data_IF_247056925868
#
_entry.id   IF_247056925868
#
_cell.length_a   1.000
_cell.length_b   1.000
_cell.length_c   1.000
_cell.angle_alpha   90.00
_cell.angle_beta   90.00
_cell.angle_gamma   90.00
#
_symmetry.space_group_name_H-M   'P 1'
#
loop_
_entity.id
_entity.type
_entity.pdbx_description
1 polymer ?
#
# COMPACT_ATOMS: atom_id res chain seq x y z
N UNK A 1 -7.89 -31.19 76.18
CA UNK A 1 -7.50 -30.67 75.22
C UNK A 1 -7.35 -31.54 74.36
N UNK A 2 -6.45 -32.49 74.74
CA UNK A 2 -5.61 -33.59 74.26
C UNK A 2 -7.03 -34.56 73.34
N UNK A 3 -7.95 -35.20 74.11
CA UNK A 3 -8.56 -36.03 73.68
C UNK A 3 -9.76 -35.65 72.12
N UNK A 4 -9.70 -34.39 71.63
CA UNK A 4 -10.00 -33.81 70.53
C UNK A 4 -8.79 -34.01 69.41
N UNK A 5 -7.25 -34.02 70.22
CA UNK A 5 -6.31 -33.80 69.10
C UNK A 5 -6.10 -35.66 68.97
N UNK A 6 -6.27 -36.51 69.73
CA UNK A 6 -6.21 -38.16 69.37
C UNK A 6 -7.24 -38.45 68.64
N UNK A 7 -8.27 -38.19 68.22
CA UNK A 7 -9.78 -38.36 67.61
C UNK A 7 -9.77 -37.66 66.35
N UNK A 8 -9.09 -36.49 66.09
CA UNK A 8 -9.20 -35.82 64.86
C UNK A 8 -7.52 -35.78 63.83
N UNK A 9 -6.59 -36.47 64.41
CA UNK A 9 -5.34 -36.54 63.99
C UNK A 9 -4.33 -37.44 64.49
N UNK A 10 -4.71 -38.94 64.51
CA UNK A 10 -4.11 -39.83 65.30
C UNK A 10 -2.61 -40.00 64.94
N UNK A 11 -2.26 -39.46 63.93
CA UNK A 11 -1.19 -39.67 63.05
C UNK A 11 -0.23 -38.37 63.12
N UNK A 12 -0.94 -37.41 63.86
CA UNK A 12 -0.20 -36.00 64.38
C UNK A 12 0.86 -36.21 65.30
N UNK A 13 2.36 -35.34 64.98
CA UNK A 13 3.33 -35.63 65.96
C UNK A 13 3.39 -34.83 67.30
N UNK A 14 2.08 -34.55 67.60
CA UNK A 14 2.14 -34.30 69.28
C UNK A 14 0.90 -35.54 69.85
N UNK A 15 0.01 -36.31 69.11
CA UNK A 15 -0.51 -37.19 69.28
C UNK A 15 0.02 -38.63 69.54
N UNK A 16 1.29 -38.76 68.52
CA UNK A 16 2.06 -40.02 68.80
C UNK A 16 3.38 -39.67 70.42
N UNK A 17 3.69 -38.16 70.00
CA UNK A 17 4.33 -37.96 71.54
C UNK A 17 3.55 -37.84 72.70
N UNK A 18 2.41 -38.02 72.87
CA UNK A 18 1.44 -38.02 74.31
C UNK A 18 1.13 -39.69 74.12
N UNK A 19 0.91 -40.29 72.89
CA UNK A 19 0.73 -41.69 72.95
C UNK A 19 1.79 -42.16 73.56
N UNK A 20 3.05 -41.96 73.20
CA UNK A 20 4.45 -42.43 73.41
C UNK A 20 4.77 -41.92 75.44
N UNK A 21 4.29 -41.02 75.33
CA UNK A 21 4.68 -40.50 76.59
C UNK A 21 3.69 -41.44 77.94
N UNK A 22 2.44 -41.64 77.55
CA UNK A 22 1.66 -42.55 78.09
C UNK A 22 2.05 -43.79 78.41
N UNK A 23 2.48 -44.29 77.44
CA UNK A 23 2.69 -46.00 77.06
C UNK A 23 4.28 -45.75 77.47
N UNK A 24 5.12 -44.58 78.09
CA UNK A 24 6.09 -45.08 78.88
C UNK A 24 5.71 -44.27 80.63
N UNK A 25 4.47 -43.61 80.86
CA UNK A 25 4.13 -43.53 82.14
C UNK A 25 3.33 -44.39 82.81
N UNK A 26 2.48 -45.43 82.27
CA UNK A 26 1.98 -46.94 82.54
C UNK A 26 3.01 -48.11 82.23
N UNK A 27 3.21 -48.28 83.68
CA UNK A 27 3.98 -49.11 83.79
C UNK A 27 4.00 -50.38 84.72
N UNK A 28 4.58 -51.74 84.23
CA UNK A 28 4.03 -53.25 84.88
C UNK A 28 3.24 -54.12 83.43
N UNK A 29 3.33 -53.54 82.21
CA UNK A 29 2.79 -54.38 81.38
C UNK A 29 3.91 -54.88 79.99
N UNK A 30 3.93 -56.18 80.64
CA UNK A 30 5.01 -56.80 79.87
C UNK A 30 6.15 -56.15 78.89
N UNK A 31 7.55 -56.16 79.40
CA UNK A 31 8.72 -55.84 78.82
C UNK A 31 9.00 -56.73 77.37
N UNK A 32 8.54 -57.63 77.41
CA UNK A 32 8.68 -58.88 76.30
C UNK A 32 8.07 -58.10 74.64
N UNK A 33 6.58 -57.55 74.91
CA UNK A 33 6.75 -56.53 73.89
C UNK A 33 6.89 -55.52 73.82
N UNK A 34 7.49 -54.52 74.61
CA UNK A 34 8.62 -53.52 73.93
C UNK A 34 10.04 -53.88 73.52
N UNK A 35 10.30 -54.94 73.95
CA UNK A 35 11.78 -55.88 73.41
C UNK A 35 11.42 -56.06 71.99
N UNK A 36 10.27 -56.90 71.99
CA UNK A 36 9.90 -57.26 70.25
C UNK A 36 9.42 -56.09 69.30
N UNK A 37 9.17 -55.32 69.85
CA UNK A 37 8.51 -54.06 69.08
C UNK A 37 10.00 -52.98 68.77
N UNK A 38 11.13 -52.61 69.33
CA UNK A 38 12.35 -52.60 69.47
C UNK A 38 13.23 -53.17 68.23
N UNK A 39 12.72 -54.71 68.54
CA UNK A 39 13.96 -55.66 67.46
C UNK A 39 13.00 -55.62 66.29
N UNK A 40 11.56 -55.18 66.17
CA UNK A 40 10.93 -55.12 65.03
C UNK A 40 11.56 -53.33 64.09
N UNK A 41 11.67 -52.97 64.66
CA UNK A 41 11.84 -51.20 64.42
C UNK A 41 13.63 -51.48 64.37
N UNK A 42 14.43 -51.83 64.92
CA UNK A 42 15.90 -52.68 64.21
C UNK A 42 15.72 -52.83 63.34
N UNK A 43 15.30 -54.24 62.85
CA UNK A 43 15.28 -54.63 61.72
C UNK A 43 14.67 -53.97 60.61
N UNK A 44 13.81 -52.82 60.93
CA UNK A 44 13.13 -52.43 59.50
C UNK A 44 14.14 -51.42 59.09
N UNK A 45 15.10 -50.61 60.41
CA UNK A 45 15.96 -49.88 60.12
C UNK A 45 17.56 -50.18 59.25
N UNK A 46 17.57 -51.76 60.10
CA UNK A 46 18.92 -52.18 58.91
C UNK A 46 18.49 -52.70 57.76
N UNK A 47 17.07 -53.00 57.42
CA UNK A 47 16.67 -53.57 56.08
C UNK A 47 16.56 -52.18 55.34
N UNK A 48 15.94 -51.03 55.99
CA UNK A 48 16.04 -49.20 55.40
C UNK A 48 17.29 -48.92 54.57
N UNK A 49 18.60 -49.09 55.74
CA UNK A 49 20.31 -48.98 55.24
C UNK A 49 20.48 -49.35 54.42
N UNK A 50 20.44 -50.53 54.04
CA UNK A 50 20.60 -51.68 53.21
C UNK A 50 19.77 -52.00 51.78
N UNK A 51 18.50 -51.40 51.61
CA UNK A 51 18.10 -50.72 50.76
C UNK A 51 17.95 -49.21 50.43
N UNK A 52 18.84 -48.11 51.00
CA UNK A 52 19.52 -47.12 50.46
C UNK A 52 21.10 -47.34 50.10
N UNK A 53 21.59 -47.92 51.09
CA UNK A 53 23.36 -48.58 50.46
C UNK A 53 23.28 -48.71 48.90
N UNK A 54 22.50 -49.84 48.67
CA UNK A 54 22.44 -50.19 47.58
C UNK A 54 21.64 -50.04 46.36
N UNK A 55 20.78 -48.98 46.62
CA UNK A 55 20.28 -47.80 45.72
C UNK A 55 21.66 -46.89 45.73
N UNK A 56 21.95 -46.07 46.42
CA UNK A 56 23.27 -45.19 45.97
C UNK A 56 24.40 -46.05 45.26
N UNK A 57 24.28 -47.58 45.38
CA UNK A 57 25.72 -48.29 44.96
C UNK A 57 24.92 -48.61 43.33
N UNK A 58 23.41 -48.30 42.96
CA UNK A 58 23.05 -48.59 42.15
C UNK A 58 22.98 -47.37 40.84
N UNK A 59 23.35 -46.21 41.78
CA UNK A 59 23.10 -44.85 40.91
C UNK A 59 24.76 -44.81 40.70
N UNK A 60 25.77 -45.05 41.78
CA UNK A 60 27.38 -45.28 41.11
C UNK A 60 27.46 -45.95 40.27
N UNK A 61 26.80 -46.82 39.68
CA UNK A 61 27.18 -47.73 38.62
C UNK A 61 26.15 -47.16 37.56
N UNK A 62 24.93 -47.15 37.75
CA UNK A 62 24.46 -45.89 36.34
C UNK A 62 25.29 -44.61 35.93
N UNK A 63 25.52 -44.05 36.86
CA UNK A 63 26.21 -42.80 36.81
C UNK A 63 27.81 -43.29 35.88
N UNK A 64 28.33 -43.95 36.24
CA UNK A 64 29.63 -44.44 35.55
C UNK A 64 29.08 -45.35 34.22
N UNK A 65 28.07 -45.58 33.84
CA UNK A 65 27.58 -46.38 32.80
C UNK A 65 26.91 -44.71 31.57
N UNK A 66 26.80 -43.85 31.97
CA UNK A 66 26.45 -42.62 31.31
C UNK A 66 27.36 -41.75 31.29
N UNK A 67 28.38 -42.09 32.13
CA UNK A 67 30.13 -41.36 31.94
C UNK A 67 30.43 -41.67 30.61
N UNK A 68 30.40 -43.33 30.13
CA UNK A 68 31.23 -44.41 29.47
C UNK A 68 30.42 -43.77 28.24
N UNK A 69 28.69 -43.27 28.26
CA UNK A 69 28.53 -43.25 26.84
C UNK A 69 28.77 -42.27 26.18
N UNK A 70 28.52 -40.86 27.15
CA UNK A 70 29.02 -39.96 27.02
C UNK A 70 30.27 -39.37 26.51
N UNK A 71 31.72 -39.90 27.33
CA UNK A 71 33.04 -40.54 26.52
C UNK A 71 32.93 -40.59 25.08
N UNK A 72 32.21 -42.01 24.81
CA UNK A 72 32.04 -42.43 23.69
C UNK A 72 31.18 -41.51 22.67
N UNK A 73 30.64 -40.81 23.04
CA UNK A 73 29.92 -40.01 21.76
C UNK A 73 30.89 -38.98 21.59
N UNK A 74 31.84 -37.94 22.71
CA UNK A 74 32.49 -37.73 22.74
C UNK A 74 33.83 -37.44 21.75
N UNK A 75 33.85 -38.73 22.11
CA UNK A 75 35.18 -39.01 20.89
C UNK A 75 34.80 -39.49 19.64
N UNK A 76 33.74 -40.14 19.28
CA UNK A 76 32.43 -40.08 17.71
C UNK A 76 33.00 -38.30 17.54
N UNK A 77 32.62 -37.39 18.00
CA UNK A 77 32.42 -35.93 17.65
C UNK A 77 33.39 -35.22 17.06
N UNK A 78 34.60 -35.67 18.60
CA UNK A 78 36.04 -34.95 17.54
C UNK A 78 36.56 -35.44 16.83
N UNK A 79 36.47 -37.16 16.55
CA UNK A 79 36.88 -37.95 15.18
C UNK A 79 36.22 -37.12 14.17
N UNK A 80 35.22 -37.04 14.41
CA UNK A 80 34.10 -36.99 13.04
C UNK A 80 34.18 -34.62 12.69
N UNK A 81 34.41 -34.37 13.51
CA UNK A 81 35.06 -32.36 13.60
C UNK A 81 36.76 -32.89 12.76
N UNK A 82 37.61 -33.75 12.96
CA UNK A 82 39.01 -33.82 12.44
C UNK A 82 38.36 -34.63 11.31
N UNK A 83 37.81 -35.00 10.83
CA UNK A 83 37.37 -36.05 9.46
C UNK A 83 37.12 -34.39 7.96
N UNK A 84 36.27 -33.86 8.82
CA UNK A 84 35.52 -32.67 8.01
C UNK A 84 36.44 -31.26 7.99
N UNK A 85 37.20 -31.28 9.53
CA UNK A 85 38.53 -30.09 8.50
C UNK A 85 39.71 -30.58 7.69
N UNK A 86 40.00 -32.21 7.62
CA UNK A 86 40.63 -32.38 6.66
C UNK A 86 40.20 -32.62 5.61
N UNK A 87 39.05 -32.68 5.18
CA UNK A 87 38.28 -32.18 3.94
C UNK A 87 37.93 -31.00 3.24
N UNK A 88 38.04 -30.45 4.59
CA UNK A 88 37.72 -28.29 4.05
C UNK A 88 39.35 -27.95 3.54
N UNK A 89 40.08 -28.62 4.18
CA UNK A 89 41.70 -28.07 3.96
C UNK A 89 42.36 -28.77 2.87
N UNK A 90 41.79 -30.19 2.37
CA UNK A 90 41.99 -30.55 1.12
C UNK A 90 41.28 -29.68 0.18
N UNK A 91 39.92 -29.56 -0.05
CA UNK A 91 39.42 -28.48 -0.72
C UNK A 91 40.13 -27.05 -0.60
N UNK A 92 40.18 -26.60 0.16
CA UNK A 92 41.15 -25.36 0.09
C UNK A 92 42.76 -25.47 -0.80
N UNK A 93 43.17 -26.45 -0.26
CA UNK A 93 44.55 -26.42 -1.45
C UNK A 93 44.41 -27.26 -2.91
N UNK A 94 43.62 -27.66 -3.20
CA UNK A 94 43.22 -28.61 -4.51
C UNK A 94 41.90 -27.41 -5.85
N UNK A 95 41.59 -26.68 -4.98
CA UNK A 95 40.52 -25.56 -6.01
C UNK A 95 41.10 -25.06 -6.71
N UNK A 96 40.89 -25.21 -7.68
CA UNK A 96 41.67 -24.94 -9.19
C UNK A 96 41.60 -22.86 -8.99
N UNK A 97 42.31 -22.20 -8.76
CA UNK A 97 42.62 -20.35 -8.43
C UNK A 97 42.46 -20.08 -9.82
N UNK A 98 40.76 -19.77 -10.22
CA UNK A 98 40.54 -18.85 -11.45
C UNK A 98 40.55 -17.12 -10.77
N UNK A 99 40.83 -16.56 -9.75
CA UNK A 99 40.49 -15.47 -9.26
C UNK A 99 40.86 -14.06 -9.87
N UNK A 100 41.96 -13.60 -10.98
CA UNK A 100 42.05 -12.88 -11.44
C UNK A 100 40.77 -12.83 -12.94
N UNK A 101 40.66 -13.27 -13.26
CA UNK A 101 39.63 -13.16 -14.34
C UNK A 101 37.88 -12.58 -13.46
N UNK A 102 37.42 -13.42 -12.32
CA UNK A 102 36.36 -13.43 -12.26
C UNK A 102 36.49 -12.01 -11.11
N UNK A 103 37.82 -11.46 -10.41
CA UNK A 103 37.55 -10.61 -9.85
C UNK A 103 37.61 -9.13 -10.72
N UNK A 104 38.16 -9.30 -12.48
CA UNK A 104 38.35 -8.17 -12.97
C UNK A 104 37.05 -8.05 -13.75
N UNK A 105 36.56 -9.16 -14.13
CA UNK A 105 34.84 -9.06 -14.51
C UNK A 105 33.96 -8.19 -13.14
N UNK A 106 34.16 -8.89 -11.91
CA UNK A 106 33.26 -8.21 -10.98
C UNK A 106 33.55 -6.97 -10.94
N UNK A 107 34.80 -5.80 -11.00
CA UNK A 107 35.61 -4.81 -10.69
C UNK A 107 34.50 -3.90 -11.93
N UNK A 108 34.35 -4.81 -13.10
CA UNK A 108 34.42 -3.93 -14.15
C UNK A 108 32.03 -3.96 -13.98
N UNK A 109 31.96 -5.15 -13.53
CA UNK A 109 30.75 -5.11 -13.28
C UNK A 109 29.90 -3.77 -11.92
N UNK A 110 30.63 -3.73 -11.06
CA UNK A 110 30.69 -2.62 -10.38
C UNK A 110 30.87 -1.37 -10.62
N UNK A 111 31.99 -1.26 -11.43
CA UNK A 111 31.93 0.41 -12.83
C UNK A 111 30.94 0.21 -13.25
N UNK A 112 30.22 -0.26 -13.74
CA UNK A 112 28.81 -0.27 -14.77
C UNK A 112 27.69 0.19 -13.64
N UNK A 113 27.50 -0.31 -12.81
CA UNK A 113 26.36 -0.28 -11.44
C UNK A 113 26.60 1.16 -11.06
N UNK A 114 27.86 1.54 -10.95
CA UNK A 114 28.39 2.79 -10.08
C UNK A 114 28.39 3.78 -11.99
N UNK A 115 28.21 3.51 -12.62
CA UNK A 115 27.72 4.08 -13.94
C UNK A 115 25.91 4.70 -14.29
N UNK A 116 25.28 3.55 -14.12
CA UNK A 116 24.26 3.62 -14.14
C UNK A 116 23.00 3.75 -13.19
N UNK A 117 24.04 4.30 -12.04
CA UNK A 117 23.01 5.12 -10.79
C UNK A 117 23.88 6.52 -10.84
N UNK A 118 24.45 6.24 -11.42
CA UNK A 118 25.21 8.09 -11.29
C UNK A 118 24.13 8.52 -13.20
N UNK A 119 23.79 8.29 -13.91
CA UNK A 119 23.21 8.54 -14.88
C UNK A 119 21.34 8.40 -14.55
N UNK A 120 20.74 7.32 -13.80
CA UNK A 120 19.46 7.11 -13.21
C UNK A 120 19.59 8.44 -11.75
N UNK A 121 20.00 9.02 -11.21
CA UNK A 121 20.91 10.01 -10.45
C UNK A 121 20.08 11.38 -11.36
N UNK A 122 20.81 11.57 -12.11
CA UNK A 122 20.67 12.89 -13.47
C UNK A 122 19.68 13.04 -13.66
N UNK A 123 19.00 11.50 -14.14
CA UNK A 123 17.80 11.48 -15.19
C UNK A 123 16.13 12.13 -13.87
N UNK A 124 16.88 11.61 -12.17
CA UNK A 124 15.96 11.78 -11.15
C UNK A 124 15.76 13.65 -10.99
N UNK A 125 17.40 14.01 -10.88
CA UNK A 125 17.54 15.06 -10.64
C UNK A 125 16.57 16.02 -11.94
N UNK A 126 17.14 15.82 -12.96
CA UNK A 126 16.08 16.31 -14.20
C UNK A 126 14.72 16.06 -14.36
N UNK A 127 13.93 14.97 -13.66
CA UNK A 127 12.42 14.89 -13.81
C UNK A 127 12.35 16.01 -12.51
N UNK A 128 13.09 15.86 -11.70
CA UNK A 128 11.90 16.91 -10.22
C UNK A 128 12.53 18.21 -10.21
N UNK A 129 13.38 18.85 -11.29
CA UNK A 129 13.52 20.45 -12.11
C UNK A 129 12.00 20.31 -12.70
N UNK A 130 11.94 19.32 -14.16
CA UNK A 130 10.70 19.60 -14.72
C UNK A 130 9.60 19.55 -13.99
N UNK A 131 9.04 18.46 -12.70
CA UNK A 131 8.21 18.84 -12.28
C UNK A 131 7.83 20.19 -10.99
N UNK A 132 9.33 20.37 -10.95
CA UNK A 132 9.24 22.29 -10.19
C UNK A 132 8.34 22.81 -10.90
N UNK A 133 9.11 22.99 -12.13
CA UNK A 133 8.62 23.91 -13.30
C UNK A 133 7.40 24.03 -13.97
N UNK A 134 6.77 22.91 -14.08
CA UNK A 134 5.57 22.74 -14.44
C UNK A 134 4.43 22.93 -13.21
N UNK A 135 4.54 22.26 -11.83
CA UNK A 135 4.08 23.23 -10.76
C UNK A 135 3.65 24.62 -10.58
N UNK A 136 5.13 25.23 -11.02
CA UNK A 136 5.41 26.65 -10.86
C UNK A 136 4.84 27.09 -12.47
N UNK A 137 4.69 26.48 -13.06
CA UNK A 137 3.30 27.36 -14.27
C UNK A 137 2.21 26.71 -14.08
N UNK A 138 1.91 25.99 -13.46
CA UNK A 138 0.34 25.87 -13.37
C UNK A 138 -0.39 26.73 -11.83
N UNK A 139 0.72 26.99 -10.93
CA UNK A 139 0.25 28.09 -9.71
C UNK A 139 0.20 29.53 -10.58
N UNK A 140 1.54 29.68 -12.12
CA UNK A 140 0.86 30.54 -12.37
C UNK A 140 0.11 30.61 -13.13
N UNK A 141 -1.01 29.86 -13.72
CA UNK A 141 -1.69 29.81 -14.91
C UNK A 141 -3.13 30.00 -14.09
N UNK A 142 -2.73 29.57 -12.88
CA UNK A 142 -4.07 29.59 -11.55
C UNK A 142 -4.38 30.84 -11.48
N UNK A 143 -3.49 31.97 -11.20
CA UNK A 143 -3.37 33.21 -10.34
C UNK A 143 -3.81 33.88 -11.53
N UNK A 144 -2.80 33.75 -12.59
CA UNK A 144 -3.88 34.41 -14.10
C UNK A 144 -5.41 34.09 -14.41
N UNK A 145 -5.83 33.08 -14.33
CA UNK A 145 -7.37 32.37 -14.72
C UNK A 145 -7.95 33.66 -13.55
N UNK A 146 -7.22 33.52 -11.81
CA UNK A 146 -7.95 34.28 -11.12
C UNK A 146 -8.12 35.84 -11.27
N UNK A 147 -7.13 36.29 -11.86
CA UNK A 147 -7.57 37.61 -12.48
C UNK A 147 -8.30 38.13 -14.03
N UNK A 148 -8.37 36.76 -14.79
CA UNK A 148 -9.48 37.15 -15.80
C UNK A 148 -10.69 36.94 -15.01
N UNK A 149 -11.28 35.69 -14.28
CA UNK A 149 -12.35 35.40 -13.31
C UNK A 149 -12.44 36.73 -12.35
N UNK A 150 -12.20 36.92 -11.43
CA UNK A 150 -12.48 38.75 -11.32
C UNK A 150 -12.71 39.66 -12.18
N UNK A 151 -11.77 39.80 -13.59
CA UNK A 151 -12.12 41.12 -14.30
C UNK A 151 -13.43 41.04 -15.05
N UNK A 152 -14.05 39.37 -15.63
CA UNK A 152 -15.11 39.16 -16.12
C UNK A 152 -15.88 39.66 -14.99
N UNK A 153 -16.35 38.77 -14.14
CA UNK A 153 -17.36 39.17 -12.92
C UNK A 153 -17.74 40.98 -12.47
N UNK A 154 -16.08 41.59 -12.64
CA UNK A 154 -16.67 43.04 -12.62
C UNK A 154 -17.37 43.93 -13.89
N UNK A 155 -16.55 43.26 -14.89
CA UNK A 155 -17.34 43.82 -16.51
C UNK A 155 -19.12 43.39 -16.28
N UNK A 156 -19.39 42.50 -16.18
CA UNK A 156 -20.92 41.27 -15.68
C UNK A 156 -21.60 42.55 -14.60
N UNK A 157 -20.88 42.89 -13.63
CA UNK A 157 -21.25 43.78 -12.65
C UNK A 157 -21.57 44.95 -13.42
N UNK A 158 -21.25 45.64 -13.72
CA UNK A 158 -21.07 46.99 -14.33
C UNK A 158 -22.29 46.79 -15.57
N UNK A 159 -21.89 46.07 -16.66
CA UNK A 159 -23.34 45.79 -17.54
C UNK A 159 -24.77 45.40 -16.49
N UNK A 160 -25.14 44.72 -15.71
CA UNK A 160 -25.88 44.74 -15.21
C UNK A 160 -26.21 46.03 -14.49
N UNK A 161 -25.52 46.76 -13.64
CA UNK A 161 -26.11 48.13 -13.11
C UNK A 161 -26.32 48.95 -14.15
N UNK A 162 -25.57 48.89 -15.36
CA UNK A 162 -26.27 49.98 -16.26
C UNK A 162 -27.58 49.34 -17.44
N UNK A 163 -27.80 48.14 -17.51
CA UNK A 163 -29.07 47.47 -17.78
C UNK A 163 -30.25 47.87 -16.23
N UNK A 164 -30.20 48.07 -15.21
CA UNK A 164 -30.68 48.19 -13.90
C UNK A 164 -31.05 49.98 -14.53
N UNK A 165 -30.37 50.60 -14.68
CA UNK A 165 -30.32 52.19 -15.05
C UNK A 165 -31.13 52.43 -16.25
N UNK A 166 -30.79 51.77 -17.35
CA UNK A 166 -31.41 52.23 -18.37
C UNK A 166 -33.02 51.63 -18.21
N UNK A 167 -33.03 50.56 -17.45
CA UNK A 167 -34.79 49.87 -17.18
C UNK A 167 -35.28 51.02 -16.47
N UNK A 168 -34.62 51.38 -15.15
CA UNK A 168 -35.49 52.85 -14.47
C UNK A 168 -35.48 54.19 -15.29
N UNK A 169 -34.79 54.60 -16.09
CA UNK A 169 -34.88 55.59 -17.24
C UNK A 169 -36.08 55.51 -18.31
N UNK A 170 -36.61 54.00 -18.56
CA UNK A 170 -37.42 53.36 -19.17
C UNK A 170 -38.63 54.03 -18.69
N UNK A 171 -38.78 53.33 -17.13
CA UNK A 171 -40.25 53.55 -16.36
C UNK A 171 -40.49 55.27 -16.13
N UNK A 172 -39.06 56.31 -15.53
CA UNK A 172 -39.67 57.22 -15.63
C UNK A 172 -39.91 58.00 -17.10
N UNK A 173 -39.93 57.47 -18.42
CA UNK A 173 -40.15 58.08 -19.59
C UNK A 173 -41.47 57.78 -19.64
N UNK A 174 -41.55 56.49 -19.53
CA UNK A 174 -43.09 55.81 -19.54
C UNK A 174 -44.32 56.72 -18.50
N UNK A 175 -43.68 57.21 -17.78
CA UNK A 175 -44.56 57.66 -16.53
C UNK A 175 -44.75 59.08 -16.82
N UNK A 176 -43.57 60.26 -17.44
CA UNK A 176 -43.65 61.17 -17.87
C UNK A 176 -44.34 61.06 -19.39
N UNK A 177 -44.76 60.35 -20.27
CA UNK A 177 -45.62 60.06 -21.42
C UNK A 177 -47.13 59.79 -20.84
N UNK A 178 -46.83 59.41 -19.68
CA UNK A 178 -48.62 59.25 -19.11
C UNK A 178 -48.76 60.64 -18.27
N UNK A 179 -48.56 61.50 -17.84
CA UNK A 179 -48.34 62.49 -16.97
C UNK A 179 -48.43 63.77 -18.25
N UNK A 180 -48.08 63.46 -19.53
CA UNK A 180 -47.99 64.18 -20.40
C UNK A 180 -49.25 64.20 -21.35
N UNK A 181 -49.98 62.98 -21.22
CA UNK A 181 -51.49 62.43 -21.96
C UNK A 181 -52.21 62.97 -20.97
N UNK A 182 -52.20 62.56 -19.45
CA UNK A 182 -52.59 63.77 -18.63
C UNK A 182 -53.55 64.73 -18.92
N UNK A 183 -52.23 65.78 -18.95
CA UNK A 183 -51.84 67.18 -19.11
C UNK A 183 -52.78 67.55 -20.64
N UNK A 184 -52.56 66.62 -22.10
CA UNK A 184 -53.38 66.98 -23.38
C UNK A 184 -54.86 66.62 -22.86
N UNK A 185 -55.17 65.86 -21.91
CA UNK A 185 -56.35 65.72 -22.33
C UNK A 185 -57.22 66.77 -21.01
N UNK A 186 -56.79 66.98 -19.78
CA UNK A 186 -56.85 68.43 -19.35
C UNK A 186 -57.00 69.76 -20.79
N UNK A 187 -55.91 69.77 -21.42
CA UNK A 187 -55.63 70.50 -22.52
C UNK A 187 -56.84 70.69 -22.93
N UNK A 188 -57.38 69.45 -23.74
CA UNK A 188 -58.71 69.06 -24.80
C UNK A 188 -59.85 69.34 -24.23
N UNK A 189 -59.89 69.24 -22.67
CA UNK A 189 -60.74 69.82 -21.46
C UNK A 189 -61.23 71.23 -21.84
N UNK A 190 -59.95 71.90 -21.51
CA UNK A 190 -59.97 73.50 -21.59
C UNK A 190 -60.09 73.94 -23.07
N UNK A 191 -59.40 73.59 -23.69
CA UNK A 191 -59.72 73.79 -25.74
C UNK A 191 -61.66 73.64 -25.82
N UNK A 192 -61.73 72.28 -24.97
CA UNK A 192 -63.66 72.37 -25.42
C UNK A 192 -64.96 73.30 -24.91
N UNK A 193 -64.17 73.80 -23.99
CA UNK A 193 -64.56 75.14 -23.47
C UNK A 193 -64.44 76.12 -23.90
N UNK A 194 -63.28 76.29 -24.27
CA UNK A 194 -62.70 77.55 -25.53
C UNK A 194 -63.62 76.97 -26.64
N UNK A 195 -63.68 76.01 -27.55
CA UNK A 195 -64.18 75.89 -28.42
C UNK A 195 -65.85 75.82 -28.67
N UNK A 196 -66.67 75.21 -27.68
CA UNK A 196 -67.65 75.84 -27.42
C UNK A 196 -67.94 77.63 -27.22
N UNK A 197 -67.11 78.16 -26.89
CA UNK A 197 -67.28 79.46 -26.85
C UNK A 197 -66.72 79.99 -28.15
N UNK A 198 -66.05 79.07 -29.44
CA UNK A 198 -65.77 79.48 -30.54
C UNK A 198 -66.53 78.84 -31.52
N UNK A 199 -67.18 78.03 -31.78
CA UNK A 199 -68.01 77.05 -32.70
C UNK A 199 -69.39 77.51 -33.14
N UNK A 200 -69.73 78.86 -31.47
CA UNK A 200 -70.96 80.02 -31.80
C UNK A 200 -70.39 80.96 -32.65
N UNK A 201 -69.15 80.91 -33.72
CA UNK A 201 -68.27 81.63 -34.71
C UNK A 201 -68.68 81.31 -35.91
N UNK A 202 -68.00 79.73 -36.59
CA UNK A 202 -67.30 79.78 -37.79
C UNK A 202 -67.38 78.31 -38.10
N UNK A 203 -67.42 77.50 -39.35
CA UNK A 203 -67.55 76.70 -40.20
C UNK A 203 -66.69 75.95 -41.32
N UNK A 204 -66.08 74.88 -41.99
CA UNK A 204 -66.04 74.81 -43.05
C UNK A 204 -64.58 74.44 -43.47
N UNK A 205 -63.68 74.00 -44.52
CA UNK A 205 -64.03 73.64 -45.71
C UNK A 205 -62.92 72.35 -45.75
N UNK A 206 -62.55 71.43 -47.07
CA UNK A 206 -61.71 70.31 -47.38
C UNK A 206 -61.41 69.67 -48.60
N UNK A 207 -60.38 68.85 -48.49
CA UNK A 207 -59.65 68.16 -49.43
C UNK A 207 -58.74 68.30 -50.70
N UNK A 208 -57.75 67.56 -51.29
CA UNK A 208 -57.50 66.27 -51.61
C UNK A 208 -56.39 66.11 -52.82
N UNK A 209 -55.62 65.23 -53.30
CA UNK A 209 -55.58 63.35 -53.04
C UNK A 209 -54.42 63.16 -54.13
N UNK A 210 -53.77 61.62 -53.78
CA UNK A 210 -53.13 60.60 -54.55
C UNK A 210 -51.71 61.15 -55.13
N UNK A 211 -51.30 59.50 -55.59
CA UNK A 211 -49.58 59.23 -56.10
C UNK A 211 -49.16 58.50 -57.16
N UNK A 212 -47.82 57.98 -56.91
CA UNK A 212 -47.39 57.05 -58.15
C UNK A 212 -46.16 56.61 -58.24
N UNK A 213 -45.15 55.36 -58.78
CA UNK A 213 -44.08 55.19 -59.45
C UNK A 213 -42.41 55.19 -59.01
N UNK A 214 -41.47 54.92 -59.30
CA UNK A 214 -40.49 53.58 -60.17
C UNK A 214 -39.60 53.55 -60.14
N UNK A 215 -38.21 52.66 -60.81
CA UNK A 215 -37.91 52.06 -61.83
C UNK A 215 -36.43 50.91 -61.04
N UNK A 216 -35.70 50.53 -61.84
CA UNK A 216 -35.21 49.83 -63.20
C UNK A 216 -34.52 48.76 -63.32
N UNK A 217 -33.10 47.65 -63.46
CA UNK A 217 -32.31 48.06 -64.85
C UNK A 217 -31.45 46.08 -64.52
N UNK A 218 -30.54 46.03 -66.01
CA UNK A 218 -29.74 46.18 -66.56
C UNK A 218 -28.61 45.83 -66.58
N UNK A 219 -27.16 45.50 -67.16
CA UNK A 219 -27.18 44.57 -68.56
C UNK A 219 -25.70 43.90 -68.71
N UNK A 220 -25.19 43.33 -69.52
CA UNK A 220 -24.24 42.68 -69.82
C UNK A 220 -23.16 42.40 -71.37
N UNK A 221 -22.30 41.46 -71.45
CA UNK A 221 -21.48 41.28 -72.28
C UNK A 221 -20.35 39.78 -72.15
N UNK A 222 -19.94 39.42 -72.91
CA UNK A 222 -19.33 38.67 -74.40
C UNK A 222 -18.77 39.31 -75.38
N UNK A 223 -18.13 38.61 -76.08
CA UNK A 223 -17.92 37.63 -76.62
C UNK A 223 -16.18 37.29 -77.63
N UNK A 224 -15.93 35.65 -78.28
CA UNK A 224 -15.42 35.21 -79.56
C UNK A 224 -13.57 35.68 -79.54
N UNK A 225 -12.67 34.55 -80.01
CA UNK A 225 -13.00 32.91 -80.41
C UNK A 225 -12.04 32.25 -81.15
N UNK A 226 -12.00 31.17 -80.56
CA UNK A 226 -10.85 29.37 -81.47
C UNK A 226 -9.62 29.59 -81.60
N UNK A 227 -8.86 28.58 -82.11
CA UNK A 227 -9.43 26.84 -82.07
C UNK A 227 -8.15 26.15 -81.65
N UNK A 228 -8.26 24.89 -81.25
CA UNK A 228 -7.72 23.56 -81.15
C UNK A 228 -7.15 22.91 -82.14
N UNK A 229 -6.29 22.08 -82.53
CA UNK A 229 -5.80 20.77 -81.60
C UNK A 229 -4.19 20.06 -81.62
N UNK A 230 -4.41 19.07 -80.71
CA UNK A 230 -3.58 17.49 -80.74
C UNK A 230 -2.33 16.97 -80.30
N UNK A 231 -2.18 16.30 -79.68
CA UNK A 231 -1.41 15.19 -78.99
C UNK A 231 -0.72 14.74 -79.94
N UNK A 232 0.83 13.69 -79.99
CA UNK A 232 1.03 12.79 -78.83
C UNK A 232 2.33 12.25 -78.21
N UNK A 233 2.26 10.97 -77.67
CA UNK A 233 3.61 10.27 -76.82
C UNK A 233 4.68 10.07 -77.70
N UNK A 234 5.75 9.18 -77.16
CA UNK A 234 7.06 8.74 -77.14
C UNK A 234 7.11 7.49 -76.17
N UNK A 235 7.68 6.38 -76.77
CA UNK A 235 8.07 5.05 -75.58
C UNK A 235 9.51 4.69 -76.11
N UNK A 236 10.55 4.27 -75.42
CA UNK A 236 11.57 3.90 -75.75
C UNK A 236 11.92 2.19 -75.24
N UNK A 237 12.87 1.68 -75.88
CA UNK A 237 13.14 0.27 -75.37
C UNK A 237 14.85 -0.47 -74.96
N UNK A 238 14.95 -1.63 -74.81
CA UNK A 238 16.32 -2.11 -74.31
C UNK A 238 17.49 -1.97 -75.14
N UNK A 239 18.44 -1.84 -74.37
CA UNK A 239 19.63 -2.44 -75.85
C UNK A 239 19.99 -3.67 -76.30
N UNK A 240 20.71 -3.47 -77.01
CA UNK A 240 20.95 -4.76 -77.99
C UNK A 240 22.36 -5.66 -77.73
N UNK A 241 22.78 -6.65 -77.33
CA UNK A 241 23.81 -7.70 -77.03
C UNK A 241 24.57 -7.85 -78.39
N UNK A 242 26.17 -7.04 -78.35
CA UNK A 242 27.31 -7.44 -79.29
C UNK A 242 28.24 -8.15 -78.86
N UNK A 243 28.66 -9.53 -79.61
CA UNK A 243 28.99 -10.87 -78.96
C UNK A 243 29.85 -11.39 -80.31
N UNK A 244 29.99 -10.57 -80.95
CA UNK A 244 30.64 -11.48 -82.53
C UNK A 244 32.09 -11.87 -82.56
N UNK A 245 32.14 -12.85 -82.33
CA UNK A 245 33.99 -13.34 -82.32
C UNK A 245 34.12 -15.18 -83.32
N UNK A 246 34.84 -14.81 -83.71
CA UNK A 246 35.17 -15.83 -84.94
C UNK A 246 35.54 -16.77 -83.86
N UNK A 247 35.42 -18.25 -83.86
CA UNK A 247 36.50 -19.29 -83.28
C UNK A 247 37.73 -19.78 -84.00
N UNK A 248 39.21 -19.70 -83.41
CA UNK A 248 40.07 -20.04 -83.88
C UNK A 248 40.93 -21.44 -83.32
N UNK A 249 41.08 -22.48 -84.01
CA UNK A 249 41.02 -23.91 -83.51
C UNK A 249 42.27 -24.58 -83.13
N UNK A 250 43.06 -23.16 -83.00
CA UNK A 250 44.98 -23.47 -82.69
C UNK A 250 44.95 -22.32 -80.84
N UNK A 251 43.76 -22.17 -80.44
CA UNK A 251 44.73 -21.74 -78.94
C UNK A 251 44.36 -22.51 -78.40
N UNK A 252 43.81 -23.78 -78.64
CA UNK A 252 43.39 -24.99 -77.90
C UNK A 252 44.47 -26.07 -77.40
N UNK A 253 45.64 -26.43 -78.64
CA UNK A 253 46.93 -27.16 -78.23
C UNK A 253 47.54 -27.60 -77.11
N UNK A 254 47.90 -25.88 -76.69
CA UNK A 254 49.10 -26.07 -75.74
C UNK A 254 48.93 -25.32 -74.34
N UNK A 255 48.22 -23.93 -74.69
CA UNK A 255 47.94 -22.73 -73.79
C UNK A 255 46.94 -23.39 -73.07
N UNK A 256 46.04 -24.00 -72.96
CA UNK A 256 44.81 -24.57 -72.55
C UNK A 256 45.20 -25.86 -71.04
N UNK A 257 45.71 -26.50 -71.72
CA UNK A 257 46.57 -26.75 -70.51
C UNK A 257 47.41 -26.47 -69.34
N UNK A 258 48.12 -25.56 -69.33
CA UNK A 258 48.55 -24.66 -68.43
C UNK A 258 47.35 -23.92 -67.77
N UNK A 259 46.29 -23.19 -68.71
CA UNK A 259 45.23 -22.94 -68.35
C UNK A 259 44.44 -23.53 -67.25
N UNK A 260 43.86 -24.45 -67.57
CA UNK A 260 43.34 -25.60 -66.65
C UNK A 260 44.14 -26.37 -65.79
N UNK A 261 45.68 -26.28 -65.76
CA UNK A 261 46.44 -26.38 -64.06
C UNK A 261 46.27 -25.01 -63.12
N UNK A 262 46.41 -23.88 -63.61
CA UNK A 262 46.29 -22.79 -63.08
C UNK A 262 44.49 -22.48 -62.42
N UNK A 263 43.81 -23.07 -63.17
CA UNK A 263 42.45 -22.72 -62.75
C UNK A 263 42.15 -24.29 -61.28
N UNK A 264 42.84 -25.33 -61.81
CA UNK A 264 42.99 -26.36 -60.84
C UNK A 264 43.56 -26.26 -59.46
N UNK A 265 44.63 -25.03 -59.53
CA UNK A 265 45.21 -24.71 -58.62
C UNK A 265 44.40 -23.42 -57.53
N UNK A 266 43.61 -22.86 -58.72
CA UNK A 266 42.85 -21.32 -57.89
C UNK A 266 41.55 -22.12 -57.48
N UNK A 267 41.13 -22.89 -58.72
CA UNK A 267 39.84 -23.66 -57.58
C UNK A 267 39.77 -24.77 -56.46
N UNK A 268 41.42 -25.02 -56.30
CA UNK A 268 42.09 -25.86 -54.81
C UNK A 268 42.23 -24.38 -53.56
N UNK A 269 42.30 -23.31 -54.19
CA UNK A 269 42.35 -22.05 -53.27
C UNK A 269 41.46 -22.30 -52.68
N UNK A 270 40.38 -21.71 -53.62
CA UNK A 270 38.94 -21.47 -53.05
C UNK A 270 38.01 -22.69 -52.06
N UNK A 271 38.62 -23.76 -52.76
CA UNK A 271 38.16 -24.79 -51.96
C UNK A 271 38.69 -24.88 -50.45
N UNK A 272 39.81 -24.73 -50.27
CA UNK A 272 40.46 -24.68 -49.04
C UNK A 272 40.03 -23.43 -48.05
N UNK A 273 39.72 -21.82 -49.00
CA UNK A 273 39.10 -20.78 -48.37
C UNK A 273 37.67 -20.94 -47.69
N UNK A 274 36.69 -21.55 -48.82
CA UNK A 274 35.82 -21.56 -48.59
C UNK A 274 35.47 -23.06 -47.33
N UNK A 275 36.27 -23.76 -47.10
CA UNK A 275 35.86 -24.99 -46.14
C UNK A 275 36.75 -24.06 -44.70
N UNK A 276 37.70 -23.43 -44.61
CA UNK A 276 37.99 -22.68 -43.39
C UNK A 276 37.05 -21.62 -43.00
N UNK A 277 36.09 -21.15 -44.18
CA UNK A 277 35.09 -19.89 -43.57
C UNK A 277 34.04 -20.99 -43.39
N UNK A 278 33.15 -21.94 -43.48
CA UNK A 278 32.38 -23.06 -43.53
C UNK A 278 32.25 -23.23 -42.32
N UNK A 279 34.02 -23.60 -41.84
CA UNK A 279 34.32 -24.50 -40.17
C UNK A 279 34.40 -22.59 -39.18
N UNK A 280 34.53 -21.68 -39.51
CA UNK A 280 34.58 -20.44 -38.67
C UNK A 280 33.07 -19.82 -39.00
N UNK A 281 32.55 -20.30 -39.63
CA UNK A 281 31.03 -20.12 -39.39
C UNK A 281 30.50 -20.76 -38.46
N UNK A 282 30.69 -22.03 -38.41
CA UNK A 282 30.07 -23.20 -37.62
C UNK A 282 30.41 -23.12 -36.28
N UNK A 283 31.64 -22.22 -36.07
CA UNK A 283 32.34 -22.13 -34.53
C UNK A 283 31.18 -20.84 -34.07
N UNK A 284 31.27 -19.84 -35.15
CA UNK A 284 30.78 -18.58 -34.39
C UNK A 284 29.21 -18.93 -34.69
N UNK A 285 28.57 -20.27 -35.36
CA UNK A 285 26.97 -20.43 -35.14
C UNK A 285 27.04 -20.87 -33.75
N UNK A 286 28.00 -21.90 -33.37
CA UNK A 286 27.79 -22.88 -32.16
C UNK A 286 28.09 -22.26 -30.73
N UNK A 287 28.86 -21.33 -30.65
CA UNK A 287 29.25 -20.58 -29.85
C UNK A 287 27.50 -19.48 -29.33
N UNK A 288 27.08 -18.58 -30.38
CA UNK A 288 25.97 -17.82 -30.17
C UNK A 288 24.90 -18.93 -30.00
N UNK A 289 25.03 -20.01 -29.95
CA UNK A 289 23.47 -21.21 -29.37
C UNK A 289 23.90 -21.15 -27.98
N UNK A 290 25.73 -21.13 -28.18
CA UNK A 290 25.67 -21.76 -26.16
C UNK A 290 25.26 -20.72 -25.24
N UNK A 291 25.37 -19.25 -25.74
CA UNK A 291 25.40 -17.85 -24.99
C UNK A 291 23.72 -17.85 -25.45
N UNK A 292 22.82 -18.22 -26.11
CA UNK A 292 21.49 -18.11 -26.19
C UNK A 292 20.84 -18.57 -25.32
N UNK A 293 21.43 -20.27 -24.97
CA UNK A 293 21.15 -21.57 -23.91
C UNK A 293 21.21 -20.76 -22.88
N UNK A 294 22.37 -20.46 -22.14
CA UNK A 294 22.66 -19.66 -20.86
C UNK A 294 21.94 -18.45 -20.58
N UNK A 295 21.69 -17.37 -21.45
CA UNK A 295 20.88 -16.52 -21.71
C UNK A 295 19.08 -16.92 -21.25
N UNK A 296 18.94 -18.03 -21.80
CA UNK A 296 17.74 -18.68 -21.65
C UNK A 296 17.76 -19.16 -20.24
N UNK A 297 18.88 -19.83 -20.11
CA UNK A 297 18.87 -20.45 -18.37
C UNK A 297 18.59 -19.54 -17.17
N UNK A 298 19.16 -18.50 -17.50
CA UNK A 298 19.31 -17.33 -16.60
C UNK A 298 18.23 -16.51 -16.80
N UNK A 299 17.41 -16.52 -17.94
CA UNK A 299 15.95 -15.82 -17.35
C UNK A 299 15.11 -16.52 -16.87
N UNK A 300 15.24 -17.58 -17.04
CA UNK A 300 13.87 -18.62 -16.30
C UNK A 300 15.09 -19.09 -14.91
N UNK A 301 15.66 -18.88 -14.56
CA UNK A 301 16.27 -18.75 -13.35
C UNK A 301 15.72 -17.50 -12.50
N UNK A 302 16.02 -15.86 -12.81
CA UNK A 302 15.25 -15.15 -12.69
C UNK A 302 13.81 -15.09 -12.60
N UNK A 303 12.77 -15.32 -13.27
CA UNK A 303 11.69 -15.61 -13.14
C UNK A 303 11.14 -16.45 -12.17
N UNK A 304 11.82 -17.69 -11.99
CA UNK A 304 11.64 -18.52 -10.26
C UNK A 304 11.89 -17.65 -9.36
N UNK A 305 13.03 -17.51 -9.25
CA UNK A 305 13.26 -16.11 -8.00
C UNK A 305 12.08 -15.23 -8.25
N UNK A 306 11.98 -14.61 -9.33
CA UNK A 306 10.63 -13.07 -8.68
C UNK A 306 9.53 -14.12 -8.60
N UNK A 307 8.57 -15.17 -8.80
CA UNK A 307 7.78 -15.83 -8.60
C UNK A 307 8.32 -16.39 -7.23
N UNK A 308 8.97 -16.74 -6.36
CA UNK A 308 9.05 -17.11 -5.44
C UNK A 308 9.02 -15.87 -4.03
N UNK A 309 9.80 -14.73 -4.74
CA UNK A 309 9.23 -13.23 -3.81
C UNK A 309 8.04 -12.71 -3.72
N UNK A 310 7.72 -12.81 -5.12
CA UNK A 310 6.05 -12.89 -5.01
C UNK A 310 4.91 -13.57 -4.27
N UNK A 311 5.56 -14.55 -4.43
CA UNK A 311 4.77 -15.68 -3.04
C UNK A 311 5.35 -15.76 -1.77
N UNK A 312 6.17 -15.66 -1.42
CA UNK A 312 7.36 -15.28 -0.41
C UNK A 312 6.17 -13.44 0.50
N UNK A 313 6.25 -12.93 -0.76
CA UNK A 313 5.37 -11.48 -0.18
C UNK A 313 4.34 -11.57 0.06
N UNK A 314 3.45 -12.35 -0.80
CA UNK A 314 1.86 -12.54 -0.58
C UNK A 314 1.70 -12.97 0.86
N UNK A 315 2.25 -14.16 1.09
CA UNK A 315 2.25 -14.86 2.14
C UNK A 315 2.43 -13.66 3.83
N UNK A 316 3.71 -13.15 4.02
CA UNK A 316 3.97 -12.38 4.65
C UNK A 316 2.91 -10.92 4.86
N UNK A 317 2.23 -10.37 3.38
CA UNK A 317 0.96 -9.91 3.72
C UNK A 317 -0.08 -10.43 4.30
N UNK A 318 -0.42 -11.92 4.09
CA UNK A 318 -1.25 -12.82 5.26
C UNK A 318 -1.29 -12.85 6.98
N UNK A 319 -0.03 -12.57 6.83
CA UNK A 319 0.47 -13.01 8.08
C UNK A 319 0.03 -11.66 8.56
N UNK A 320 1.00 -10.27 8.14
CA UNK A 320 0.53 -9.16 8.77
C UNK A 320 -0.97 -8.59 8.91
N UNK A 321 -1.77 -8.88 7.23
CA UNK A 321 -3.38 -9.09 7.86
C UNK A 321 -3.98 -9.44 8.87
N UNK A 322 -3.91 -11.15 9.08
CA UNK A 322 -4.14 -11.76 10.21
C UNK A 322 -3.88 -11.15 11.45
N UNK A 323 -2.62 -10.67 11.58
CA UNK A 323 -2.19 -9.82 12.75
C UNK A 323 -3.07 -8.42 13.22
N UNK A 324 -3.23 -7.38 11.99
CA UNK A 324 -3.81 -6.28 12.38
C UNK A 324 -5.62 -6.89 11.91
N UNK A 325 -5.52 -7.65 11.65
CA UNK A 325 -7.51 -7.88 12.31
C UNK A 325 -7.67 -8.54 14.03
N UNK A 326 -6.62 -9.61 14.44
CA UNK A 326 -6.38 -9.91 15.70
C UNK A 326 -6.74 -8.22 16.73
N UNK A 327 -5.17 -7.86 16.60
CA UNK A 327 -5.29 -6.54 17.30
C UNK A 327 -6.58 -5.39 16.94
N UNK A 328 -7.52 -5.59 15.49
CA UNK A 328 -8.85 -4.72 15.92
C UNK A 328 -9.47 -5.08 16.52
N UNK A 329 -9.99 -6.37 16.74
CA UNK A 329 -10.65 -6.94 17.66
C UNK A 329 -10.45 -6.62 18.84
N UNK A 330 -8.84 -7.03 19.15
CA UNK A 330 -8.74 -6.46 20.62
C UNK A 330 -8.72 -5.13 20.78
N UNK A 331 -8.75 -4.16 20.22
CA UNK A 331 -9.36 -2.86 20.47
C UNK A 331 -10.71 -2.55 20.52
N UNK A 332 -11.33 -3.08 19.45
CA UNK A 332 -12.74 -3.48 19.54
C UNK A 332 -13.22 -3.34 21.30
N UNK A 333 -12.71 -4.76 21.57
CA UNK A 333 -12.99 -5.22 22.92
C UNK A 333 -12.70 -4.33 24.18
N UNK A 334 -11.40 -3.70 24.30
CA UNK A 334 -11.07 -2.74 25.03
C UNK A 334 -11.98 -1.63 24.73
N UNK A 335 -11.87 -0.91 24.24
CA UNK A 335 -13.51 0.21 23.44
C UNK A 335 -14.15 -0.34 24.17
N UNK A 336 -14.99 -1.48 24.41
CA UNK A 336 -16.05 -2.03 25.25
C UNK A 336 -16.06 -2.07 26.72
N UNK A 337 -14.58 -2.65 27.06
CA UNK A 337 -14.62 -2.49 28.40
C UNK A 337 -14.29 -0.85 29.03
N UNK A 338 -13.70 -0.53 28.15
CA UNK A 338 -13.76 1.04 28.73
C UNK A 338 -14.79 1.50 29.22
N UNK A 339 -15.89 1.57 28.07
CA UNK A 339 -17.19 2.37 28.06
C UNK A 339 -17.89 1.69 29.08
N UNK A 340 -18.10 0.10 29.39
CA UNK A 340 -18.48 -0.51 30.73
C UNK A 340 -17.86 0.45 32.12
N UNK A 341 -16.75 0.65 32.29
CA UNK A 341 -15.52 1.09 33.62
C UNK A 341 -16.90 2.46 33.41
N UNK A 342 -16.71 2.94 32.70
CA UNK A 342 -16.98 4.61 32.24
C UNK A 342 -18.22 4.63 32.96
N UNK A 343 -19.48 3.73 32.55
CA UNK A 343 -20.97 3.41 33.14
C UNK A 343 -20.99 3.20 34.51
N UNK A 344 -19.89 1.96 34.86
CA UNK A 344 -20.40 1.91 36.32
C UNK A 344 -19.47 2.82 37.19
N UNK A 345 -18.67 3.95 36.65
CA UNK A 345 -18.23 4.75 37.29
C UNK A 345 -19.44 5.91 37.42
N UNK A 346 -20.18 6.11 36.22
CA UNK A 346 -21.05 6.88 36.45
C UNK A 346 -22.68 6.37 37.52
N UNK A 347 -22.86 5.23 37.61
CA UNK A 347 -23.86 4.43 38.63
C UNK A 347 -23.34 5.00 39.67
N UNK A 348 -22.03 4.55 40.41
CA UNK A 348 -21.06 4.99 41.46
C UNK A 348 -21.38 6.39 41.99
N UNK A 349 -21.24 7.08 40.94
CA UNK A 349 -21.50 8.37 41.77
C UNK A 349 -22.17 8.54 42.02
N UNK A 350 -23.37 8.36 41.10
CA UNK A 350 -24.96 8.65 41.26
C UNK A 350 -25.53 7.81 42.43
N UNK A 351 -24.81 6.74 42.48
CA UNK A 351 -25.45 5.83 43.98
C UNK A 351 -25.15 6.71 45.37
N UNK A 352 -23.56 7.26 45.29
CA UNK A 352 -23.07 8.16 46.51
C UNK A 352 -23.55 9.46 46.44
N UNK A 353 -24.27 10.14 45.67
CA UNK A 353 -25.17 11.02 45.48
C UNK A 353 -26.73 10.75 46.31
N UNK A 354 -27.50 9.72 46.17
CA UNK A 354 -28.28 9.10 46.51
C UNK A 354 -28.34 8.59 47.87
N UNK A 355 -27.31 8.08 48.48
CA UNK A 355 -26.94 7.86 49.95
C UNK A 355 -26.52 8.80 51.00
N UNK A 356 -25.81 10.21 49.80
CA UNK A 356 -26.05 11.20 50.83
C UNK A 356 -27.31 11.98 51.15
N UNK A 357 -28.65 12.03 49.51
CA UNK A 357 -29.47 12.75 49.93
C UNK A 357 -30.11 11.74 51.11
N UNK A 358 -30.25 10.17 51.62
CA UNK A 358 -30.58 9.88 51.95
C UNK A 358 -30.14 10.35 53.24
N UNK A 359 -29.09 9.83 53.68
CA UNK A 359 -27.94 10.30 55.18
C UNK A 359 -28.81 11.58 55.81
N UNK A 360 -28.81 12.35 54.61
CA UNK A 360 -29.54 13.87 55.57
C UNK A 360 -31.04 13.80 55.91
N UNK A 361 -32.27 12.97 54.78
CA UNK A 361 -33.34 12.81 55.12
C UNK A 361 -33.22 11.81 56.48
N UNK A 362 -32.61 10.74 56.86
CA UNK A 362 -32.22 9.92 57.81
C UNK A 362 -32.34 10.77 58.99
N UNK A 363 -31.20 12.13 59.04
CA UNK A 363 -31.29 12.81 60.08
C UNK A 363 -32.43 14.06 60.09
N UNK A 364 -32.86 14.05 59.24
CA UNK A 364 -34.10 15.37 59.68
C UNK A 364 -35.42 14.92 60.48
N UNK A 365 -35.73 13.63 59.31
CA UNK A 365 -36.40 12.52 60.32
C UNK A 365 -36.33 11.85 61.65
N UNK A 366 -34.88 12.05 62.08
CA UNK A 366 -34.56 12.10 63.63
C UNK A 366 -34.53 12.54 64.31
N UNK A 367 -34.42 14.00 63.51
CA UNK A 367 -35.08 15.65 64.56
C UNK A 367 -36.59 15.45 64.62
N UNK A 368 -36.92 15.40 63.53
CA UNK A 368 -38.38 15.39 63.49
C UNK A 368 -38.95 14.79 64.86
N UNK A 369 -38.65 13.66 65.00
CA UNK A 369 -39.12 12.40 65.91
C UNK A 369 -38.42 12.93 67.55
N UNK A 370 -37.40 13.42 67.31
CA UNK A 370 -37.24 14.25 68.95
C UNK A 370 -37.92 15.11 69.10
N UNK A 371 -38.07 16.09 68.36
CA UNK A 371 -39.16 16.99 68.56
C UNK A 371 -40.70 17.04 68.98
N UNK A 372 -40.89 15.94 68.16
CA UNK A 372 -42.65 15.50 68.25
C UNK A 372 -42.50 14.42 69.67
N UNK A 373 -41.37 13.75 69.99
CA UNK A 373 -41.30 13.29 72.27
C UNK A 373 -40.84 14.56 72.70
N UNK A 374 -40.46 15.49 72.47
CA UNK A 374 -40.39 16.81 73.57
C UNK A 374 -41.73 17.05 73.10
N UNK A 375 -42.05 17.51 72.63
CA UNK A 375 -43.90 17.96 72.30
C UNK A 375 -44.70 17.39 73.35
N UNK A 376 -44.77 15.84 73.15
CA UNK A 376 -45.26 15.25 73.91
C UNK A 376 -45.09 15.01 75.12
N UNK A 377 -44.06 15.24 75.50
CA UNK A 377 -43.81 15.12 77.31
C UNK A 377 -44.04 16.75 77.59
N UNK A 378 -44.09 17.65 76.84
CA UNK A 378 -44.29 19.03 77.42
C UNK A 378 -45.81 19.05 77.28
N UNK A 379 -46.69 18.49 76.56
CA UNK A 379 -48.39 18.28 76.66
C UNK A 379 -48.70 17.51 77.91
N UNK A 380 -47.72 16.25 78.43
CA UNK A 380 -48.38 15.67 79.22
C UNK A 380 -47.70 16.52 80.68
N UNK A 381 -46.90 17.06 80.62
CA UNK A 381 -46.29 18.13 81.80
C UNK A 381 -47.31 19.11 82.15
N UNK A 382 -48.09 19.40 81.21
CA UNK A 382 -49.01 20.51 81.50
C UNK A 382 -50.50 20.38 81.73
N UNK A 383 -50.65 18.82 81.65
CA UNK A 383 -52.33 18.06 82.10
C UNK A 383 -51.90 17.51 83.65
N UNK A 384 -50.63 17.41 84.48
CA UNK A 384 -50.72 17.73 85.85
C UNK A 384 -50.85 19.20 86.58
#
# INVERSE_FOLDING_TARGET
MEMILKRRHPNSLPALIYAAATAASEGDGDASARTNTVDFLERRVKKLEGELEGKDDEAKKSLRAMEQQFQKIKLQYEKRIGELEQLLAYKLLNEPQKPQDETTHLAALEQEFCNVNKAHEVVIKNLQAEIASLRNQITQLEIQRKATDEADLQSLEYQVEQTHAKAKLVRLNQELIAKNREIQDLTKTVERLQKERRIMLSAKESSGKTANKETSSGILKKDIVSSNPRNPRNEELFPEMINDKKYQPKIFADSHISEVLQENTQLKDELEKLTLELSQNYFSYSFRKEDLEEYVAALKVSHQKEMEEVLGQRDMQHSVTELNNKISTQAIFIKHLQQQVCELQRDREALAVSQKREEILQKELACQVTFAKLKRHSQMGNHM
#
